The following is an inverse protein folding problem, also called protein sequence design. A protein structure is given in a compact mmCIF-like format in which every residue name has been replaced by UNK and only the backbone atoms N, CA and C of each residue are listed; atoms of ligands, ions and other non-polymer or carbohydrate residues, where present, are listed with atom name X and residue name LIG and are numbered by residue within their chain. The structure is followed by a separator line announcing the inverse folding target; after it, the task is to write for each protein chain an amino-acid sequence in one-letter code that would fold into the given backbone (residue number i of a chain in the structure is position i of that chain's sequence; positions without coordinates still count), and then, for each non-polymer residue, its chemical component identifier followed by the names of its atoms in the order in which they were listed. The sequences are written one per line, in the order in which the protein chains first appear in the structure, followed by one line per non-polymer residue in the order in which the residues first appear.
data_IF_723640977209
#
_entry.id   IF_723640977209
#
_cell.length_a   1.000
_cell.length_b   1.000
_cell.length_c   1.000
_cell.angle_alpha   90.00
_cell.angle_beta   90.00
_cell.angle_gamma   90.00
#
_symmetry.space_group_name_H-M   'P 1'
#
loop_
_entity.id
_entity.type
_entity.pdbx_description
1 polymer ?
#
# COMPACT_ATOMS: atom_id res chain seq x y z
N UNK A 1 28.46 7.79 -22.82
CA UNK A 1 27.56 8.08 -21.81
C UNK A 1 26.89 7.97 -21.32
N UNK A 2 26.98 7.51 -19.88
CA UNK A 2 26.14 6.80 -18.60
C UNK A 2 24.89 7.53 -18.32
N UNK A 3 23.45 7.36 -19.35
CA UNK A 3 22.00 8.22 -19.33
C UNK A 3 22.01 8.51 -17.44
N UNK A 4 21.86 9.35 -16.89
CA UNK A 4 21.52 10.06 -15.54
C UNK A 4 20.04 8.92 -15.21
N UNK A 5 20.22 7.75 -14.78
CA UNK A 5 19.35 6.93 -14.39
C UNK A 5 18.57 8.36 -12.80
N UNK A 6 17.40 8.22 -12.84
CA UNK A 6 16.83 9.64 -12.29
C UNK A 6 17.21 8.93 -10.76
N UNK A 7 17.65 9.48 -9.62
CA UNK A 7 17.85 9.49 -8.36
C UNK A 7 16.59 9.03 -7.78
N UNK A 8 16.17 7.96 -7.31
CA UNK A 8 14.84 7.96 -6.59
C UNK A 8 15.20 7.47 -5.55
N UNK A 9 14.07 8.93 -4.65
CA UNK A 9 14.66 8.56 -3.47
C UNK A 9 14.78 7.18 -2.68
N UNK A 10 15.80 7.20 -1.77
CA UNK A 10 15.71 6.21 -0.90
C UNK A 10 15.26 6.48 0.69
N UNK A 11 14.53 5.67 0.80
CA UNK A 11 14.02 5.69 2.69
C UNK A 11 14.99 4.81 3.47
N UNK A 12 15.58 4.59 4.28
CA UNK A 12 15.58 3.47 5.43
C UNK A 12 15.36 3.69 6.69
N UNK A 13 14.52 2.68 6.99
CA UNK A 13 13.62 3.02 8.32
C UNK A 13 14.43 1.75 9.48
N UNK A 14 15.06 2.45 10.36
CA UNK A 14 15.69 1.65 11.99
C UNK A 14 14.36 0.92 12.35
N UNK A 15 14.48 -0.40 12.42
CA UNK A 15 13.05 -1.26 13.02
C UNK A 15 13.52 -1.16 14.15
N UNK A 16 14.38 -1.49 14.94
CA UNK A 16 14.37 -1.40 16.10
C UNK A 16 14.15 -0.33 16.66
N UNK A 17 14.21 0.90 16.52
CA UNK A 17 13.79 2.49 16.68
C UNK A 17 12.09 2.23 16.71
N UNK A 18 12.04 2.26 15.46
CA UNK A 18 10.65 2.56 15.18
C UNK A 18 9.32 1.40 16.03
N UNK A 19 9.95 0.48 15.56
CA UNK A 19 9.16 -1.14 16.67
C UNK A 19 9.17 -1.39 17.92
N UNK A 20 10.31 -0.42 18.47
CA UNK A 20 10.60 -0.94 19.90
C UNK A 20 11.51 -1.78 20.02
N UNK A 21 12.46 -2.59 19.03
CA UNK A 21 13.13 -4.21 19.13
C UNK A 21 14.11 -4.24 19.83
N UNK A 22 14.00 -4.38 20.70
CA UNK A 22 15.22 -5.46 21.60
C UNK A 22 16.27 -6.22 21.19
N UNK A 23 17.42 -5.57 20.28
CA UNK A 23 18.17 -6.92 19.67
C UNK A 23 19.94 -6.38 19.81
N UNK A 24 20.59 -7.11 19.79
CA UNK A 24 22.34 -6.92 19.35
C UNK A 24 22.20 -6.22 18.21
N UNK A 25 21.28 -6.57 17.19
CA UNK A 25 21.41 -6.54 15.38
C UNK A 25 20.58 -5.59 15.84
N UNK A 26 20.89 -4.77 14.73
CA UNK A 26 20.48 -3.46 13.87
C UNK A 26 19.40 -4.59 12.45
N UNK A 27 17.94 -4.06 12.57
CA UNK A 27 16.93 -4.38 11.53
C UNK A 27 16.89 -3.18 10.69
N UNK A 28 16.79 -3.31 9.53
CA UNK A 28 16.81 -2.11 8.60
C UNK A 28 15.36 -2.66 7.83
N UNK A 29 14.73 -1.57 7.16
CA UNK A 29 13.87 -1.41 5.80
C UNK A 29 13.92 -0.70 4.95
N UNK A 30 14.69 -0.86 3.91
CA UNK A 30 15.06 0.14 3.02
C UNK A 30 14.17 0.30 1.76
N UNK A 31 13.56 1.12 1.08
CA UNK A 31 13.01 1.32 -0.04
C UNK A 31 13.40 2.45 -0.76
N UNK A 32 13.28 1.36 -2.20
CA UNK A 32 14.08 2.34 -3.48
C UNK A 32 15.77 2.28 -3.26
N UNK A 33 16.19 1.68 -2.62
CA UNK A 33 17.81 1.58 -2.11
C UNK A 33 18.19 0.32 -3.24
N UNK A 34 18.88 1.05 -4.19
CA UNK A 34 19.47 0.53 -5.57
C UNK A 34 21.07 0.33 -5.47
N UNK A 35 21.43 1.18 -4.63
CA UNK A 35 23.10 0.83 -4.22
C UNK A 35 23.67 -0.50 -3.44
N UNK A 36 24.71 -0.94 -3.72
CA UNK A 36 25.05 -2.48 -2.97
C UNK A 36 24.99 -2.18 -1.62
N UNK A 37 23.56 -3.06 -0.94
CA UNK A 37 23.70 -3.80 0.14
C UNK A 37 24.30 -4.69 -0.16
N UNK A 38 25.36 -5.53 1.10
CA UNK A 38 25.84 -6.25 1.07
C UNK A 38 24.86 -7.84 0.95
N UNK A 39 25.09 -8.59 0.02
CA UNK A 39 23.84 -9.57 -0.44
C UNK A 39 23.93 -10.44 0.92
N UNK A 40 24.77 -10.88 1.98
CA UNK A 40 24.72 -11.44 2.90
C UNK A 40 23.85 -10.55 4.44
N UNK A 41 23.48 -9.07 3.90
CA UNK A 41 22.60 -8.61 4.95
C UNK A 41 21.19 -8.34 4.64
N UNK A 42 20.94 -9.25 3.53
CA UNK A 42 19.88 -9.18 2.75
C UNK A 42 18.93 -10.03 3.65
N UNK A 43 17.71 -10.13 4.42
CA UNK A 43 16.87 -10.86 4.69
C UNK A 43 15.79 -11.32 4.17
N UNK A 44 15.23 -10.28 3.22
CA UNK A 44 14.38 -10.51 2.41
C UNK A 44 14.46 -9.41 1.30
N UNK A 45 13.97 -9.70 0.23
CA UNK A 45 13.49 -8.54 -1.30
C UNK A 45 12.43 -9.00 -1.38
N UNK A 46 11.45 -7.63 -2.16
CA UNK A 46 10.29 -8.16 -2.87
C UNK A 46 10.09 -6.64 -3.46
N UNK A 47 8.99 -6.90 -4.20
CA UNK A 47 8.65 -4.99 -5.20
C UNK A 47 7.05 -5.65 -5.06
N UNK A 48 6.84 -4.10 -4.20
CA UNK A 48 5.78 -3.46 -3.53
C UNK A 48 5.24 -2.47 -4.95
N UNK A 49 4.48 -2.10 -5.49
CA UNK A 49 3.59 -1.66 -6.05
C UNK A 49 2.39 -0.50 -5.44
N UNK A 50 2.61 0.43 -5.72
CA UNK A 50 1.97 1.90 -4.95
C UNK A 50 0.90 2.21 -6.28
N UNK A 51 -0.80 2.65 -5.76
CA UNK A 51 -0.89 3.27 -6.58
C UNK A 51 -1.21 4.68 -5.99
N UNK A 52 -0.95 5.28 -8.08
CA UNK A 52 -0.30 6.68 -8.19
C UNK A 52 -1.63 7.29 -8.16
N UNK A 53 -1.45 8.87 -7.42
CA UNK A 53 -2.67 9.82 -7.54
C UNK A 53 -3.01 10.45 -9.03
N UNK A 54 -3.57 10.15 -9.49
CA UNK A 54 -4.38 11.30 -10.57
C UNK A 54 -5.14 12.19 -10.78
N UNK A 55 -4.72 13.06 -11.70
CA UNK A 55 -6.24 14.04 -11.64
C UNK A 55 -7.51 13.24 -12.04
N UNK A 56 -8.74 13.38 -11.49
CA UNK A 56 -10.14 12.74 -12.23
C UNK A 56 -10.25 11.20 -11.02
N UNK A 57 -9.32 11.13 -9.98
CA UNK A 57 -9.39 10.05 -9.40
C UNK A 57 -10.38 10.09 -8.32
N UNK A 58 -10.98 11.02 -7.94
CA UNK A 58 -11.99 12.03 -6.73
C UNK A 58 -13.30 11.54 -7.63
N UNK A 59 -13.51 12.02 -8.67
CA UNK A 59 -14.81 11.64 -9.38
C UNK A 59 -15.06 10.03 -9.60
N UNK A 60 -13.70 9.47 -10.30
CA UNK A 60 -14.00 8.07 -10.28
C UNK A 60 -14.28 7.30 -8.78
N UNK A 61 -13.25 7.84 -7.32
CA UNK A 61 -13.89 7.12 -6.29
C UNK A 61 -15.64 7.81 -5.70
N UNK A 62 -15.93 8.99 -6.37
CA UNK A 62 -17.18 9.05 -5.87
C UNK A 62 -18.43 8.30 -6.62
N UNK A 63 -18.30 7.73 -7.63
CA UNK A 63 -18.84 6.95 -8.55
C UNK A 63 -18.78 5.02 -7.67
N UNK A 64 -18.05 4.90 -6.59
CA UNK A 64 -17.83 3.56 -6.06
C UNK A 64 -19.04 2.96 -5.90
N UNK A 65 -19.96 3.61 -5.34
CA UNK A 65 -21.53 3.10 -5.01
C UNK A 65 -22.49 2.48 -6.52
N UNK A 66 -21.61 3.04 -7.40
CA UNK A 66 -22.12 2.52 -8.90
C UNK A 66 -22.06 1.00 -8.87
N UNK A 67 -20.37 0.79 -8.61
CA UNK A 67 -19.95 -0.52 -8.88
C UNK A 67 -20.20 -1.60 -8.04
N UNK A 68 -21.66 -1.27 -7.11
CA UNK A 68 -21.72 -2.42 -5.98
C UNK A 68 -22.62 -3.12 -7.00
N UNK A 69 -22.65 -4.32 -6.50
CA UNK A 69 -24.02 -5.05 -7.25
C UNK A 69 -24.26 -4.68 -8.36
N UNK A 70 -23.52 -4.21 -9.35
CA UNK A 70 -23.34 -3.93 -10.93
C UNK A 70 -23.54 -5.18 -11.90
N UNK A 71 -24.21 -5.57 -12.03
CA UNK A 71 -24.08 -7.02 -13.18
C UNK A 71 -23.52 -8.03 -12.17
N UNK A 72 -23.92 -8.18 -10.75
CA UNK A 72 -23.49 -9.26 -10.09
C UNK A 72 -22.00 -8.63 -9.41
N UNK A 73 -21.78 -8.00 -9.80
CA UNK A 73 -19.81 -7.91 -9.22
C UNK A 73 -20.34 -6.20 -8.41
N UNK A 74 -19.44 -6.42 -7.39
CA UNK A 74 -18.80 -5.54 -6.65
C UNK A 74 -17.35 -5.44 -6.65
N UNK A 75 -16.76 -3.99 -6.32
CA UNK A 75 -15.59 -4.32 -6.45
C UNK A 75 -15.37 -3.09 -4.96
N UNK A 76 -14.28 -3.37 -4.08
CA UNK A 76 -14.06 -2.75 -3.05
C UNK A 76 -11.95 -3.21 -2.82
N UNK A 77 -11.13 -2.02 -2.08
CA UNK A 77 -9.99 -1.82 -2.06
C UNK A 77 -9.42 -0.47 -1.79
N UNK A 78 -7.92 -0.06 -1.42
CA UNK A 78 -7.77 0.79 -0.64
C UNK A 78 -7.72 2.07 -1.91
N UNK A 79 -7.43 1.88 -2.88
CA UNK A 79 -8.05 2.75 -4.05
C UNK A 79 -9.55 3.12 -4.29
N UNK A 80 -10.46 3.03 -3.50
CA UNK A 80 -11.59 3.66 -3.40
C UNK A 80 -11.49 4.93 -2.06
N UNK A 81 -10.07 4.92 -1.96
CA UNK A 81 -10.11 5.93 -1.04
C UNK A 81 -8.57 6.80 -1.25
N UNK A 82 -7.77 7.01 -0.18
CA UNK A 82 -5.84 7.32 0.17
C UNK A 82 -5.26 5.89 0.01
N UNK A 83 -5.64 5.10 -0.50
CA UNK A 83 -4.74 3.89 -0.53
C UNK A 83 -4.29 3.47 0.60
N UNK A 84 -5.08 3.53 1.74
CA UNK A 84 -4.42 3.31 3.32
C UNK A 84 -5.28 1.61 3.29
N UNK A 85 -4.76 1.48 4.53
CA UNK A 85 -5.31 0.21 4.93
C UNK A 85 -7.02 0.24 5.40
N UNK A 86 -7.53 1.10 5.95
CA UNK A 86 -8.23 1.88 6.41
C UNK A 86 -9.72 1.90 5.01
N UNK A 87 -9.30 2.72 3.70
CA UNK A 87 -9.84 2.72 2.50
C UNK A 87 -10.06 1.27 2.76
N UNK A 88 -9.00 0.75 2.46
CA UNK A 88 -9.76 -0.79 1.83
C UNK A 88 -10.93 -1.75 2.67
N UNK A 89 -10.82 -1.29 4.33
CA UNK A 89 -11.61 -1.99 5.52
C UNK A 89 -12.89 -1.26 4.61
N UNK A 90 -12.97 -0.04 4.86
CA UNK A 90 -14.10 0.77 4.80
C UNK A 90 -14.91 0.70 3.62
N UNK A 91 -14.50 0.43 2.44
CA UNK A 91 -15.09 0.13 1.01
C UNK A 91 -15.42 -1.50 0.66
N UNK A 92 -14.83 -2.05 1.22
CA UNK A 92 -15.38 -3.77 1.52
C UNK A 92 -16.69 -3.87 2.50
N UNK A 93 -16.52 -3.10 3.47
CA UNK A 93 -18.00 -2.74 4.73
C UNK A 93 -18.79 -1.92 3.81
N UNK A 94 -18.92 -1.39 2.62
CA UNK A 94 -19.82 -0.58 2.21
C UNK A 94 -20.21 -1.81 1.46
N UNK A 95 -19.45 -2.63 0.53
CA UNK A 95 -19.84 -4.04 -0.58
C UNK A 95 -20.81 -5.06 0.62
N UNK A 96 -20.20 -5.01 1.83
CA UNK A 96 -21.10 -5.67 2.63
C UNK A 96 -22.45 -5.71 2.81
N UNK A 97 -22.38 -4.18 3.56
CA UNK A 97 -23.66 -3.54 3.89
C UNK A 97 -24.93 -3.68 2.75
N UNK A 98 -24.25 -3.34 1.16
CA UNK A 98 -25.12 -4.05 -0.13
C UNK A 98 -25.92 -5.17 0.27
N UNK A 99 -25.23 -6.42 0.87
CA UNK A 99 -25.41 -7.63 1.13
C UNK A 99 -26.30 -8.14 2.61
N UNK A 100 -26.86 -6.86 2.88
CA UNK A 100 -27.55 -6.71 4.50
C UNK A 100 -26.75 -7.66 5.38
N UNK A 101 -25.24 -7.43 5.02
CA UNK A 101 -24.51 -8.39 6.09
C UNK A 101 -24.45 -7.55 7.38
N UNK A 102 -24.41 -8.31 8.73
CA UNK A 102 -24.27 -8.07 9.70
C UNK A 102 -22.59 -7.54 9.91
N UNK A 103 -22.30 -6.68 11.05
CA UNK A 103 -20.81 -6.14 10.76
C UNK A 103 -20.21 -6.66 12.11
N UNK A 104 -19.21 -7.38 12.33
CA UNK A 104 -18.54 -8.03 13.27
C UNK A 104 -18.11 -7.21 14.68
N UNK A 105 -18.55 -5.87 14.21
CA UNK A 105 -18.03 -4.71 15.57
C UNK A 105 -19.25 -3.72 15.38
#
# INVERSE_FOLDING_TARGET
MKEGMRSGTCVTYNMNKLQALESAQTFCVSLNQREDLRPDAILHKEIVRHPLFVPGRDEAQARHTQMIRRRGLSYCGAYWGFGFHEDGVRSATQVCDAFNVERPF
#
